data_IF_816982014387
#
_entry.id   IF_816982014387
#
_cell.length_a   1.000
_cell.length_b   1.000
_cell.length_c   1.000
_cell.angle_alpha   90.00
_cell.angle_beta   90.00
_cell.angle_gamma   90.00
#
_symmetry.space_group_name_H-M   'P 1'
#
loop_
_entity.id
_entity.type
_entity.pdbx_description
1 polymer ?
#
# COMPACT_ATOMS: atom_id res chain seq x y z
N UNK A 1 1.87 -15.68 -44.76
CA UNK A 1 0.66 -14.42 -44.84
C UNK A 1 0.05 -14.51 -43.63
N UNK A 2 0.42 -14.85 -42.18
CA UNK A 2 0.00 -14.22 -40.65
C UNK A 2 0.94 -13.31 -40.07
N UNK A 3 2.37 -13.69 -40.66
CA UNK A 3 3.55 -12.44 -40.32
C UNK A 3 3.59 -11.21 -40.75
N UNK A 4 2.31 -11.05 -41.89
CA UNK A 4 2.63 -9.50 -42.48
C UNK A 4 1.39 -8.51 -42.01
N UNK A 5 0.80 -9.11 -41.18
CA UNK A 5 -0.40 -8.39 -41.02
C UNK A 5 -0.07 -8.10 -38.87
N UNK A 6 0.43 -8.54 -38.54
CA UNK A 6 1.15 -8.02 -37.15
C UNK A 6 2.05 -6.87 -37.19
N UNK A 7 2.41 -6.33 -38.19
CA UNK A 7 3.59 -5.32 -38.75
C UNK A 7 2.75 -4.01 -39.17
N UNK A 8 1.58 -4.03 -39.76
CA UNK A 8 0.33 -3.25 -40.38
C UNK A 8 -0.33 -2.73 -39.35
N UNK A 9 -0.23 -3.25 -38.45
CA UNK A 9 -1.34 -2.85 -37.35
C UNK A 9 -0.94 -2.73 -35.87
N UNK A 10 0.79 -2.43 -35.96
CA UNK A 10 1.63 -1.45 -35.21
C UNK A 10 1.49 -0.05 -35.53
N UNK A 11 1.10 1.17 -35.04
CA UNK A 11 1.16 2.21 -35.55
C UNK A 11 2.57 2.43 -36.63
N UNK A 12 2.26 3.35 -37.94
CA UNK A 12 3.12 2.84 -39.13
C UNK A 12 4.58 3.14 -38.75
N UNK A 13 5.36 2.43 -38.86
CA UNK A 13 6.56 2.51 -38.23
C UNK A 13 7.06 3.28 -37.52
N UNK A 14 7.49 3.22 -36.35
CA UNK A 14 7.95 3.57 -35.52
C UNK A 14 9.56 4.02 -35.62
N UNK A 15 10.05 3.39 -36.93
CA UNK A 15 11.54 3.50 -37.44
C UNK A 15 11.34 4.95 -38.43
N UNK A 16 10.34 5.28 -38.36
CA UNK A 16 10.43 6.66 -39.26
C UNK A 16 10.10 8.02 -38.05
N UNK A 17 10.13 7.19 -36.94
CA UNK A 17 9.49 8.43 -35.98
C UNK A 17 11.01 9.05 -35.42
N UNK A 18 11.91 8.70 -35.33
CA UNK A 18 13.36 9.41 -34.89
C UNK A 18 14.31 10.05 -36.13
N UNK A 19 14.05 9.68 -37.34
CA UNK A 19 14.36 10.71 -38.67
C UNK A 19 14.20 12.19 -38.04
N UNK A 20 15.37 13.02 -38.15
CA UNK A 20 15.42 14.20 -37.61
C UNK A 20 14.62 15.48 -38.42
N UNK A 21 13.04 15.16 -39.24
CA UNK A 21 12.72 16.05 -39.80
C UNK A 21 11.38 15.70 -39.72
N UNK A 22 10.42 15.56 -38.89
CA UNK A 22 9.22 15.77 -38.89
C UNK A 22 8.08 16.52 -37.79
N UNK A 23 7.60 17.59 -38.06
CA UNK A 23 6.49 18.70 -36.97
C UNK A 23 5.97 17.93 -35.98
N UNK A 24 5.92 18.23 -34.60
CA UNK A 24 5.48 17.58 -33.94
C UNK A 24 4.40 17.55 -34.04
N UNK A 25 3.58 16.21 -33.38
CA UNK A 25 2.27 15.57 -34.02
C UNK A 25 1.23 16.52 -32.96
N UNK A 26 -0.28 16.95 -33.43
CA UNK A 26 -0.95 17.90 -33.33
C UNK A 26 -1.88 16.82 -33.06
N UNK A 27 -2.95 17.43 -32.27
CA UNK A 27 -4.12 16.85 -32.01
C UNK A 27 -5.04 16.29 -33.21
N UNK A 28 -5.09 17.57 -34.24
CA UNK A 28 -5.65 17.52 -35.39
C UNK A 28 -5.63 15.88 -35.83
N UNK A 29 -3.93 15.41 -36.21
CA UNK A 29 -3.64 14.18 -36.82
C UNK A 29 -3.94 12.85 -35.75
N UNK A 30 -4.10 13.36 -34.42
CA UNK A 30 -4.08 12.29 -33.72
C UNK A 30 -5.86 11.78 -33.45
N UNK A 31 -6.71 12.78 -33.81
CA UNK A 31 -8.36 12.81 -34.18
C UNK A 31 -8.24 11.54 -35.50
N UNK A 32 -7.71 12.46 -36.63
CA UNK A 32 -7.62 11.71 -37.49
C UNK A 32 -7.43 9.86 -37.72
N UNK A 33 -6.56 9.79 -36.93
CA UNK A 33 -5.97 8.64 -36.61
C UNK A 33 -7.24 7.87 -35.93
N UNK A 34 -7.60 8.35 -34.74
CA UNK A 34 -9.23 7.70 -33.92
C UNK A 34 -10.23 7.70 -35.09
N UNK A 35 -10.90 8.73 -35.21
CA UNK A 35 -11.45 8.44 -36.80
C UNK A 35 -11.20 7.15 -37.64
N UNK A 36 -9.61 7.13 -38.05
CA UNK A 36 -9.97 5.83 -38.95
C UNK A 36 -10.04 5.12 -38.34
N UNK A 37 -9.53 4.04 -37.19
CA UNK A 37 -9.31 2.82 -36.30
C UNK A 37 -10.92 2.57 -36.12
N UNK A 38 -12.08 3.61 -35.17
CA UNK A 38 -13.66 3.66 -35.45
C UNK A 38 -14.21 2.96 -36.89
N UNK A 39 -13.96 3.56 -37.67
CA UNK A 39 -14.10 3.24 -38.85
C UNK A 39 -14.30 1.53 -39.44
N UNK A 40 -12.84 1.74 -39.30
CA UNK A 40 -12.24 0.14 -39.42
C UNK A 40 -12.65 -0.60 -38.54
N UNK A 41 -12.92 -0.71 -37.13
CA UNK A 41 -13.76 -1.35 -36.12
C UNK A 41 -15.30 -1.19 -36.71
N UNK A 42 -16.06 -0.23 -37.06
CA UNK A 42 -17.64 0.09 -37.67
C UNK A 42 -17.75 -0.98 -39.39
N UNK A 43 -16.52 -1.12 -40.08
CA UNK A 43 -16.57 -1.74 -41.29
C UNK A 43 -16.10 -2.79 -40.95
N UNK A 44 -15.57 -3.49 -39.85
CA UNK A 44 -15.59 -5.02 -39.86
C UNK A 44 -16.38 -5.61 -38.94
N UNK A 45 -17.72 -5.06 -38.95
CA UNK A 45 -18.68 -5.73 -38.04
C UNK A 45 -18.88 -5.30 -36.20
N UNK A 46 -18.29 -4.38 -35.55
CA UNK A 46 -17.77 -4.33 -34.25
C UNK A 46 -17.66 -5.42 -33.73
N UNK A 47 -16.50 -6.74 -34.38
CA UNK A 47 -16.33 -7.09 -33.14
C UNK A 47 -15.25 -7.38 -31.62
N UNK A 48 -15.55 -7.80 -30.88
CA UNK A 48 -15.30 -7.11 -29.65
C UNK A 48 -13.55 -7.69 -29.42
N UNK A 49 -13.16 -7.87 -30.13
CA UNK A 49 -11.45 -8.43 -30.25
C UNK A 49 -10.76 -7.20 -31.17
N UNK A 50 -11.30 -6.62 -32.10
CA UNK A 50 -10.98 -5.16 -32.91
C UNK A 50 -11.29 -4.15 -32.35
N UNK A 51 -12.08 -3.86 -30.84
CA UNK A 51 -12.46 -2.87 -30.06
C UNK A 51 -10.86 -2.35 -29.76
N UNK A 52 -11.01 -0.52 -30.54
CA UNK A 52 -10.05 -0.06 -30.96
C UNK A 52 -9.07 0.25 -29.36
N UNK A 53 -9.51 0.60 -28.38
CA UNK A 53 -9.06 0.37 -26.83
C UNK A 53 -8.42 -0.97 -26.60
N UNK A 54 -9.05 -1.83 -26.48
CA UNK A 54 -8.27 -3.46 -26.48
C UNK A 54 -7.10 -3.79 -27.59
N UNK A 55 -7.30 -3.19 -28.60
CA UNK A 55 -5.94 -3.22 -29.65
C UNK A 55 -5.01 -2.84 -28.95
N UNK A 56 -4.42 -0.76 -28.95
CA UNK A 56 -4.18 -0.38 -27.83
C UNK A 56 -3.56 -0.92 -26.99
N UNK A 57 -4.42 -1.41 -26.18
CA UNK A 57 -3.51 -1.91 -24.98
C UNK A 57 -3.16 -3.80 -24.93
N UNK A 58 -3.80 -4.21 -25.71
CA UNK A 58 -3.35 -5.83 -25.54
C UNK A 58 -2.51 -5.71 -26.94
N UNK A 59 -2.48 -5.57 -27.98
CA UNK A 59 -1.75 -6.01 -29.17
C UNK A 59 -0.42 -5.12 -29.48
N UNK A 60 -0.44 -3.99 -29.44
CA UNK A 60 0.78 -3.07 -29.36
C UNK A 60 1.47 -3.08 -28.39
N UNK A 61 1.48 -3.54 -27.14
CA UNK A 61 2.41 -3.13 -26.02
C UNK A 61 3.22 -4.63 -26.01
N UNK A 62 2.63 -5.98 -27.22
CA UNK A 62 3.14 -7.26 -27.06
C UNK A 62 3.57 -7.27 -28.78
N UNK A 63 3.89 -6.18 -29.49
CA UNK A 63 4.48 -6.30 -30.75
C UNK A 63 5.90 -6.22 -30.35
N UNK A 64 6.84 -7.00 -31.21
CA UNK A 64 8.02 -7.68 -30.84
C UNK A 64 8.90 -6.33 -30.53
N UNK A 65 8.99 -5.18 -31.32
CA UNK A 65 9.75 -4.02 -31.03
C UNK A 65 9.53 -3.26 -30.03
N UNK A 66 8.28 -3.75 -29.01
CA UNK A 66 8.34 -2.88 -27.41
C UNK A 66 8.73 -4.35 -26.37
N UNK A 67 9.04 -5.53 -26.72
CA UNK A 67 9.07 -6.40 -26.02
C UNK A 67 11.03 -6.29 -25.92
N UNK A 68 11.33 -6.39 -27.00
CA UNK A 68 13.04 -5.80 -27.01
C UNK A 68 13.48 -4.93 -26.44
N UNK A 69 12.68 -4.12 -26.53
CA UNK A 69 13.12 -2.54 -26.22
C UNK A 69 12.39 -1.67 -25.05
N UNK A 70 12.93 -1.78 -23.62
CA UNK A 70 11.96 -1.39 -22.89
C UNK A 70 12.06 0.20 -22.69
N UNK A 71 12.82 0.90 -23.53
CA UNK A 71 13.01 2.32 -23.70
C UNK A 71 11.86 2.80 -24.31
N UNK A 72 10.96 1.90 -25.10
CA UNK A 72 10.71 2.96 -25.98
C UNK A 72 9.01 2.75 -25.44
N UNK A 73 9.13 2.34 -24.05
CA UNK A 73 7.88 1.84 -23.60
C UNK A 73 7.04 3.21 -22.82
N UNK A 74 7.96 4.50 -22.49
CA UNK A 74 7.45 5.52 -22.22
C UNK A 74 6.60 6.33 -23.26
N UNK A 75 7.07 5.60 -24.38
CA UNK A 75 6.64 6.90 -25.58
C UNK A 75 5.62 6.07 -26.19
N UNK A 76 5.32 4.64 -25.85
CA UNK A 76 4.74 4.19 -26.76
C UNK A 76 3.09 4.56 -25.31
N UNK A 77 3.21 4.27 -24.32
CA UNK A 77 2.41 5.18 -23.33
C UNK A 77 2.17 6.88 -23.94
N UNK A 78 2.80 7.72 -23.75
CA UNK A 78 2.24 8.90 -24.20
C UNK A 78 1.24 9.11 -25.60
N UNK A 79 1.94 7.81 -26.43
CA UNK A 79 0.94 7.88 -27.90
C UNK A 79 -0.20 6.85 -27.48
N UNK A 80 -0.65 6.37 -26.50
CA UNK A 80 -1.94 5.46 -26.22
C UNK A 80 -2.54 6.43 -25.17
N UNK A 81 -2.22 6.94 -24.62
CA UNK A 81 -3.13 8.13 -23.96
C UNK A 81 -3.77 9.38 -24.42
N UNK A 82 -2.91 9.90 -25.47
CA UNK A 82 -3.66 10.99 -26.37
C UNK A 82 -4.83 10.45 -27.18
N UNK A 83 -4.52 9.15 -27.81
CA UNK A 83 -5.48 8.53 -28.93
C UNK A 83 -6.68 7.71 -27.79
N UNK A 84 -6.41 7.58 -26.88
CA UNK A 84 -7.29 6.85 -25.63
C UNK A 84 -8.29 7.96 -25.39
N UNK A 85 -7.29 9.31 -24.45
CA UNK A 85 -8.57 10.21 -24.06
C UNK A 85 -9.61 10.68 -25.29
N UNK A 86 -9.15 10.76 -26.58
CA UNK A 86 -9.80 11.42 -27.63
C UNK A 86 -10.89 10.23 -28.02
N UNK A 87 -10.68 8.97 -27.76
CA UNK A 87 -11.38 7.75 -28.22
C UNK A 87 -12.27 7.74 -27.09
N UNK A 88 -12.11 7.83 -25.66
CA UNK A 88 -12.86 8.09 -24.53
C UNK A 88 -13.94 8.78 -25.01
N UNK A 89 -13.73 10.21 -25.43
CA UNK A 89 -14.73 11.40 -25.54
C UNK A 89 -15.35 11.53 -27.22
N UNK A 90 -15.06 10.11 -27.96
CA UNK A 90 -16.11 10.28 -29.18
C UNK A 90 -17.36 9.12 -28.85
N UNK A 91 -18.08 9.32 -30.24
CA UNK A 91 -19.21 8.70 -30.26
C UNK A 91 -19.39 7.26 -29.67
N UNK A 92 -17.74 6.61 -29.90
CA UNK A 92 -18.03 5.14 -29.59
C UNK A 92 -18.33 4.70 -28.05
N UNK A 93 -18.01 5.75 -27.09
CA UNK A 93 -18.05 5.49 -25.87
C UNK A 93 -19.48 6.68 -25.47
N UNK A 94 -20.90 6.80 -26.29
CA UNK A 94 -21.54 7.79 -25.97
C UNK A 94 -22.76 6.84 -24.88
N UNK A 95 -22.54 5.66 -24.48
CA UNK A 95 -23.54 4.81 -23.84
C UNK A 95 -22.17 4.26 -22.55
N UNK A 96 -21.40 5.25 -22.09
CA UNK A 96 -20.39 4.17 -20.90
C UNK A 96 -20.29 2.91 -21.15
N UNK A 97 -19.95 2.50 -23.16
CA UNK A 97 -19.65 1.56 -22.91
C UNK A 97 -18.29 0.72 -22.51
N UNK A 98 -17.48 1.59 -22.12
CA UNK A 98 -16.00 1.05 -21.44
C UNK A 98 -15.79 1.10 -20.23
N UNK A 99 -17.20 1.55 -19.53
CA UNK A 99 -17.00 1.58 -18.04
C UNK A 99 -17.83 0.02 -17.67
N UNK A 100 -18.38 -1.29 -18.97
CA UNK A 100 -18.91 -2.49 -18.77
C UNK A 100 -17.80 -2.94 -19.82
N UNK A 101 -17.40 -2.91 -20.35
CA UNK A 101 -16.67 -3.37 -21.74
C UNK A 101 -15.50 -4.45 -20.82
N UNK A 102 -15.82 -5.88 -21.48
CA UNK A 102 -15.12 -7.18 -20.69
C UNK A 102 -14.15 -7.50 -21.96
N UNK A 103 -13.18 -7.88 -21.88
CA UNK A 103 -12.84 -8.90 -23.02
C UNK A 103 -12.97 -9.83 -22.94
N UNK A 104 -14.26 -10.12 -24.14
CA UNK A 104 -14.58 -11.67 -24.44
C UNK A 104 -13.89 -12.75 -24.50
N UNK A 105 -12.45 -12.61 -25.55
CA UNK A 105 -11.86 -13.75 -25.78
C UNK A 105 -10.73 -14.08 -24.94
N UNK A 106 -10.80 -13.13 -23.82
CA UNK A 106 -9.97 -13.00 -21.97
C UNK A 106 -10.71 -14.19 -21.47
N UNK A 107 -9.90 -15.20 -20.85
CA UNK A 107 -10.52 -16.52 -20.37
C UNK A 107 -11.15 -15.77 -18.67
N UNK A 108 -10.64 -14.92 -18.30
CA UNK A 108 -10.30 -13.99 -17.21
C UNK A 108 -11.18 -12.76 -17.27
N UNK A 109 -11.90 -12.24 -18.52
CA UNK A 109 -12.16 -11.43 -18.86
C UNK A 109 -12.16 -9.89 -18.33
N UNK A 110 -10.52 -10.05 -18.78
CA UNK A 110 -10.10 -8.49 -18.04
C UNK A 110 -11.08 -7.43 -18.64
N UNK A 111 -11.03 -6.18 -18.14
CA UNK A 111 -11.23 -5.12 -18.22
C UNK A 111 -10.03 -4.06 -18.70
N UNK A 112 -10.04 -2.69 -19.61
CA UNK A 112 -9.17 -1.99 -20.03
C UNK A 112 -7.98 -1.91 -18.99
N UNK A 113 -8.82 -1.50 -17.60
CA UNK A 113 -7.98 -1.07 -16.65
C UNK A 113 -6.99 -2.08 -16.20
N UNK A 114 -7.54 -3.24 -16.03
CA UNK A 114 -6.55 -4.65 -15.96
C UNK A 114 -5.40 -4.31 -16.31
N UNK A 115 -5.73 -4.60 -17.82
CA UNK A 115 -4.47 -4.50 -18.99
C UNK A 115 -3.54 -3.23 -18.35
N UNK A 116 -4.52 -1.83 -18.36
CA UNK A 116 -3.09 -0.65 -17.79
C UNK A 116 -2.16 -1.01 -17.06
N UNK A 117 -3.20 -1.61 -15.93
CA UNK A 117 -3.00 -1.93 -14.60
C UNK A 117 -1.42 -2.95 -14.76
N UNK A 118 -1.33 -4.35 -15.21
CA UNK A 118 -0.52 -5.09 -15.95
C UNK A 118 0.67 -4.35 -16.32
N UNK A 119 0.98 -4.17 -17.53
CA UNK A 119 1.56 -2.83 -17.91
C UNK A 119 2.36 -1.84 -17.23
N UNK A 120 1.72 -1.15 -16.23
CA UNK A 120 2.47 -0.13 -15.39
C UNK A 120 2.28 1.20 -15.87
N UNK A 121 1.34 1.35 -16.79
CA UNK A 121 1.25 2.54 -17.91
C UNK A 121 0.37 3.60 -17.08
N UNK A 122 1.30 4.55 -16.19
CA UNK A 122 0.66 5.60 -15.56
C UNK A 122 -0.19 6.73 -15.75
N UNK A 123 -0.26 7.26 -16.73
CA UNK A 123 -0.84 8.16 -17.45
C UNK A 123 -2.28 7.56 -18.40
N UNK A 124 -2.51 6.30 -18.72
CA UNK A 124 -3.33 5.97 -18.87
C UNK A 124 -4.21 5.25 -18.20
N UNK A 125 -3.67 4.73 -17.13
CA UNK A 125 -4.42 4.44 -16.20
C UNK A 125 -4.89 5.90 -15.30
N UNK A 126 -4.34 7.20 -14.93
CA UNK A 126 -5.36 8.20 -14.98
C UNK A 126 -6.09 8.72 -15.79
N UNK A 127 -6.00 8.82 -17.02
CA UNK A 127 -7.22 9.33 -17.69
C UNK A 127 -8.00 8.09 -17.80
N UNK A 128 -8.28 6.63 -17.59
CA UNK A 128 -8.83 5.78 -17.97
C UNK A 128 -10.02 5.70 -16.18
N UNK A 129 -9.05 5.79 -15.07
CA UNK A 129 -9.84 6.16 -13.74
C UNK A 129 -10.66 7.49 -13.88
N UNK A 130 -10.02 8.85 -14.44
CA UNK A 130 -10.60 10.25 -14.31
C UNK A 130 -12.14 9.99 -14.85
N UNK A 131 -12.14 8.89 -16.13
CA UNK A 131 -13.11 9.52 -17.22
C UNK A 131 -14.09 7.87 -16.47
N UNK A 132 -13.90 6.90 -16.32
CA UNK A 132 -15.00 5.62 -15.85
C UNK A 132 -13.68 4.85 -14.78
N UNK A 133 -14.44 5.77 -13.62
CA UNK A 133 -14.33 5.18 -12.10
C UNK A 133 -14.66 3.49 -11.85
N UNK A 134 -15.76 3.55 -12.09
CA UNK A 134 -16.32 1.93 -12.05
C UNK A 134 -15.55 1.22 -12.57
N UNK A 135 -14.31 0.94 -13.47
CA UNK A 135 -13.65 0.08 -13.45
C UNK A 135 -12.74 -0.51 -12.70
N UNK A 136 -13.15 0.69 -11.00
CA UNK A 136 -11.64 0.20 -10.13
C UNK A 136 -12.11 -1.04 -9.30
N UNK A 137 -13.72 -0.92 -9.14
CA UNK A 137 -14.61 -2.24 -8.74
C UNK A 137 -14.65 -2.91 -9.62
N UNK A 138 -14.60 -3.51 -10.13
CA UNK A 138 -14.89 -4.92 -11.54
C UNK A 138 -13.74 -5.77 -11.40
N UNK A 139 -13.26 -7.06 -10.75
CA UNK A 139 -13.04 -8.23 -10.71
C UNK A 139 -13.11 -8.84 -12.18
N UNK A 140 -11.92 -9.27 -12.34
CA UNK A 140 -11.61 -10.56 -13.57
C UNK A 140 -12.64 -11.74 -12.86
N UNK A 141 -12.99 -12.26 -14.14
CA UNK A 141 -14.13 -13.42 -13.70
C UNK A 141 -12.95 -14.83 -13.62
N UNK A 142 -13.55 -15.07 -12.12
CA UNK A 142 -12.93 -16.45 -11.81
C UNK A 142 -13.04 -17.81 -12.47
N UNK A 143 -11.57 -17.52 -13.42
CA UNK A 143 -11.44 -19.31 -13.77
C UNK A 143 -11.16 -20.37 -12.97
N UNK A 144 -11.67 -21.78 -13.10
CA UNK A 144 -12.08 -22.74 -12.17
C UNK A 144 -10.53 -23.01 -11.46
N UNK A 145 -9.68 -22.44 -11.43
CA UNK A 145 -8.41 -22.68 -10.41
C UNK A 145 -8.05 -21.60 -10.00
N UNK A 146 -8.48 -20.13 -10.70
CA UNK A 146 -7.38 -18.86 -10.06
C UNK A 146 -8.66 -18.11 -9.14
N UNK A 147 -8.87 -16.92 -8.37
CA UNK A 147 -9.66 -15.77 -7.80
C UNK A 147 -9.54 -14.81 -8.85
N UNK A 148 -10.48 -14.20 -8.68
CA UNK A 148 -11.51 -12.78 -9.72
C UNK A 148 -10.51 -11.61 -8.73
N UNK A 149 -9.70 -11.46 -9.29
CA UNK A 149 -8.99 -10.22 -9.17
C UNK A 149 -9.00 -8.60 -9.41
N UNK A 150 -8.68 -7.54 -8.64
CA UNK A 150 -8.62 -6.50 -8.83
C UNK A 150 -7.73 -6.08 -9.92
N UNK A 151 -8.23 -4.69 -10.76
CA UNK A 151 -6.92 -4.08 -11.56
C UNK A 151 -5.50 -3.43 -10.03
N UNK A 152 -6.05 -3.95 -9.21
CA UNK A 152 -4.96 -2.91 -8.11
C UNK A 152 -3.96 -4.21 -8.04
N UNK A 153 -4.64 -5.36 -7.17
CA UNK A 153 -4.06 -6.66 -7.11
C UNK A 153 -2.92 -7.47 -8.35
N UNK A 154 -3.17 -7.05 -9.89
CA UNK A 154 -2.75 -7.48 -11.07
C UNK A 154 -1.03 -6.02 -10.83
N UNK A 155 -1.76 -5.31 -10.83
CA UNK A 155 -0.49 -4.46 -10.25
C UNK A 155 0.63 -4.39 -9.27
N UNK A 156 -0.03 -4.84 -8.24
CA UNK A 156 0.43 -5.47 -7.24
C UNK A 156 1.87 -6.94 -7.85
N UNK A 157 0.79 -7.23 -8.21
CA UNK A 157 1.72 -9.04 -8.67
C UNK A 157 2.85 -8.38 -9.87
N UNK A 158 2.75 -7.44 -10.39
CA UNK A 158 3.83 -6.60 -11.47
C UNK A 158 4.77 -6.09 -10.75
N UNK A 159 4.69 -5.55 -9.41
CA UNK A 159 5.19 -4.53 -8.91
C UNK A 159 5.44 -2.76 -9.04
N UNK A 160 4.24 -3.01 -9.68
CA UNK A 160 3.96 -1.39 -11.19
C UNK A 160 3.65 -0.26 -9.82
N UNK A 161 5.00 0.16 -9.07
CA UNK A 161 4.85 1.21 -7.66
C UNK A 161 4.07 2.31 -7.64
N UNK A 162 4.19 3.27 -9.07
CA UNK A 162 3.41 4.10 -9.55
C UNK A 162 1.74 4.20 -9.61
N UNK A 163 1.75 2.78 -10.52
CA UNK A 163 -0.12 2.50 -10.60
C UNK A 163 -0.67 2.47 -9.43
N UNK A 164 -0.05 1.42 -8.75
CA UNK A 164 -0.49 0.75 -7.49
C UNK A 164 -0.75 2.33 -6.66
N UNK A 165 -0.27 2.82 -6.46
CA UNK A 165 0.55 3.83 -5.09
C UNK A 165 -1.35 4.57 -5.93
N UNK A 166 -1.40 4.95 -6.88
CA UNK A 166 -2.59 5.93 -7.79
C UNK A 166 -4.33 5.09 -7.44
N UNK A 167 -3.65 3.75 -8.13
CA UNK A 167 -5.11 3.35 -7.58
C UNK A 167 -5.28 2.98 -6.31
N UNK A 168 -4.37 2.51 -5.24
CA UNK A 168 -4.61 2.63 -3.64
C UNK A 168 -5.76 3.91 -3.49
N UNK A 169 -4.92 5.18 -3.85
CA UNK A 169 -5.16 6.50 -3.72
C UNK A 169 -6.94 6.43 -4.11
N UNK A 170 -7.10 6.29 -5.32
CA UNK A 170 -8.20 6.58 -5.98
C UNK A 170 -9.53 5.28 -5.37
N UNK A 171 -9.31 4.62 -4.75
CA UNK A 171 -10.25 3.71 -4.37
C UNK A 171 -10.32 3.68 -3.02
N UNK A 172 -11.66 3.78 -2.52
CA UNK A 172 -12.17 3.91 -1.27
C UNK A 172 -11.42 3.13 -0.07
N UNK A 173 -11.05 3.75 1.01
CA UNK A 173 -10.38 3.43 2.49
C UNK A 173 -10.15 2.12 2.62
N UNK A 174 -11.71 1.89 3.16
CA UNK A 174 -11.78 0.32 3.18
C UNK A 174 -11.29 -0.41 2.67
N UNK A 175 -11.47 -0.20 0.85
CA UNK A 175 -11.19 -1.15 0.12
C UNK A 175 -9.89 -1.81 0.12
N UNK A 176 -9.06 -0.38 0.22
CA UNK A 176 -7.90 -0.38 0.08
C UNK A 176 -7.53 -0.98 1.11
N UNK A 177 -7.83 -1.04 2.53
CA UNK A 177 -7.40 -1.63 3.69
C UNK A 177 -8.08 -3.06 4.13
N UNK A 178 -9.06 -3.69 3.48
CA UNK A 178 -9.12 -4.76 2.83
C UNK A 178 -8.47 -5.60 2.23
N UNK A 179 -7.56 -4.98 1.49
CA UNK A 179 -6.75 -5.68 0.33
C UNK A 179 -5.58 -6.24 1.35
N UNK A 180 -5.08 -5.76 2.45
CA UNK A 180 -3.90 -5.90 3.36
C UNK A 180 -4.09 -6.43 5.04
N UNK A 181 -5.53 -6.33 5.36
CA UNK A 181 -6.12 -6.74 6.68
C UNK A 181 -6.44 -8.09 6.57
N UNK A 182 -6.51 -8.86 7.54
CA UNK A 182 -7.65 -9.98 7.74
C UNK A 182 -8.75 -9.57 7.71
N UNK A 183 -9.14 -10.72 6.81
CA UNK A 183 -11.10 -10.67 7.30
C UNK A 183 -11.17 -11.83 8.13
N UNK A 184 -12.29 -10.99 9.41
CA UNK A 184 -12.61 -11.99 9.68
C UNK A 184 -14.33 -12.65 9.00
N UNK A 185 -13.81 -13.71 8.51
CA UNK A 185 -14.75 -15.20 8.05
C UNK A 185 -15.17 -15.44 9.22
N UNK A 186 -16.07 -16.71 8.73
CA UNK A 186 -16.59 -17.37 9.78
C UNK A 186 -15.65 -18.09 10.50
N UNK A 187 -15.47 -17.67 11.97
CA UNK A 187 -14.47 -17.65 13.34
C UNK A 187 -13.68 -18.85 13.07
N UNK A 188 -14.48 -20.30 12.52
CA UNK A 188 -13.72 -21.22 12.61
C UNK A 188 -11.99 -21.81 11.56
N UNK A 189 -11.68 -20.80 10.55
CA UNK A 189 -10.65 -20.86 9.63
C UNK A 189 -10.29 -19.27 8.90
N UNK A 190 -9.89 -18.58 10.02
CA UNK A 190 -9.21 -17.08 9.39
C UNK A 190 -8.28 -17.30 8.02
N UNK A 191 -8.85 -16.47 7.04
CA UNK A 191 -7.70 -16.33 5.89
C UNK A 191 -6.88 -15.03 6.34
N UNK A 192 -6.19 -15.54 5.91
CA UNK A 192 -5.08 -14.85 5.89
C UNK A 192 -5.20 -13.62 4.89
N UNK A 193 -4.69 -11.82 5.02
CA UNK A 193 -4.88 -10.92 4.19
C UNK A 193 -4.48 -11.28 2.55
N UNK A 194 -4.55 -10.86 1.29
CA UNK A 194 -4.43 -11.87 0.44
C UNK A 194 -2.82 -11.00 -0.49
N UNK A 195 -2.65 -9.80 0.67
CA UNK A 195 -1.19 -9.27 -0.06
C UNK A 195 -0.63 -9.00 1.37
N UNK A 196 0.44 -9.43 1.61
CA UNK A 196 1.09 -9.23 3.05
C UNK A 196 1.76 -7.91 2.98
N UNK A 197 1.62 -6.91 3.63
CA UNK A 197 1.82 -5.57 3.70
C UNK A 197 3.33 -5.45 3.92
N UNK A 198 3.77 -6.67 4.64
CA UNK A 198 5.16 -6.55 4.85
C UNK A 198 6.19 -7.14 3.66
N UNK A 199 5.53 -7.58 2.79
CA UNK A 199 6.04 -8.13 1.63
C UNK A 199 6.35 -6.85 0.69
N UNK A 200 5.61 -5.95 0.99
CA UNK A 200 5.23 -4.48 0.16
C UNK A 200 6.63 -3.90 0.89
N UNK A 201 6.97 -3.54 2.04
CA UNK A 201 7.90 -2.75 2.53
C UNK A 201 9.01 -3.36 2.83
N UNK A 202 9.42 -4.44 2.08
CA UNK A 202 10.22 -5.55 2.12
C UNK A 202 11.04 -4.79 1.05
N UNK A 203 10.31 -4.95 -0.22
CA UNK A 203 11.08 -4.32 -1.58
C UNK A 203 10.86 -3.04 -2.04
N UNK A 204 12.08 -2.89 -2.10
CA UNK A 204 12.55 -1.31 -2.34
C UNK A 204 12.23 -0.44 -3.44
N UNK A 205 11.31 -1.74 -4.28
CA UNK A 205 10.82 -0.65 -5.66
C UNK A 205 9.32 0.01 -5.24
N UNK A 206 8.73 -0.60 -4.22
CA UNK A 206 7.42 -0.35 -3.90
C UNK A 206 7.10 0.68 -2.81
N UNK A 207 8.11 2.48 -3.14
CA UNK A 207 8.33 2.91 -2.05
C UNK A 207 6.56 3.80 -2.09
N UNK A 208 6.49 4.28 -3.47
CA UNK A 208 5.23 4.81 -3.18
C UNK A 208 4.08 4.28 -3.06
N UNK A 209 4.07 2.91 -3.06
CA UNK A 209 2.64 1.89 -2.67
C UNK A 209 3.09 1.83 -0.95
N UNK A 210 3.75 2.28 -0.42
CA UNK A 210 3.70 2.06 1.24
C UNK A 210 3.05 3.26 1.04
N UNK A 211 3.50 4.55 0.79
CA UNK A 211 2.85 5.78 1.05
C UNK A 211 1.64 6.32 0.92
N UNK A 212 0.87 5.25 -0.57
CA UNK A 212 -0.33 5.70 -0.69
C UNK A 212 -1.15 4.62 0.64
N UNK A 213 -0.30 3.39 0.73
CA UNK A 213 -1.21 3.03 1.96
C UNK A 213 -1.72 3.51 2.98
N UNK A 214 -0.29 4.61 3.63
CA UNK A 214 -0.58 4.81 4.97
C UNK A 214 -1.40 6.33 4.81
N UNK A 215 -1.49 6.51 3.23
CA UNK A 215 -2.25 7.99 3.00
C UNK A 215 -3.92 7.55 3.34
N UNK A 216 -4.00 6.23 2.82
CA UNK A 216 -5.64 5.45 3.39
C UNK A 216 -5.57 4.96 4.55
N UNK A 217 -4.71 5.14 5.65
CA UNK A 217 -5.51 4.76 6.82
C UNK A 217 -5.49 5.52 7.90
N UNK A 218 -5.03 6.94 7.32
CA UNK A 218 -5.38 8.64 8.18
C UNK A 218 -7.49 8.73 7.37
N UNK A 219 -8.25 8.27 8.23
CA UNK A 219 -9.71 8.42 7.94
C UNK A 219 -10.25 9.26 8.61
N UNK A 220 -10.78 10.51 7.42
CA UNK A 220 -11.19 12.09 8.32
C UNK A 220 -12.99 11.46 9.02
N UNK A 221 -13.21 11.65 10.28
CA UNK A 221 -13.73 11.26 10.97
C UNK A 221 -15.11 12.20 11.40
N UNK A 222 -16.19 11.93 10.68
CA UNK A 222 -17.51 12.76 10.66
C UNK A 222 -18.29 12.32 11.83
N UNK A 223 -18.46 12.02 13.01
CA UNK A 223 -19.41 12.09 14.00
C UNK A 223 -20.91 12.12 13.93
N UNK A 224 -21.29 13.54 13.36
CA UNK A 224 -22.72 13.72 12.83
C UNK A 224 -22.99 13.28 11.39
N UNK A 225 -22.23 12.37 11.14
CA UNK A 225 -22.53 11.61 9.98
C UNK A 225 -23.48 9.85 10.21
N UNK A 226 -24.41 9.90 9.96
CA UNK A 226 -24.60 8.07 9.56
C UNK A 226 -23.47 7.57 8.67
N UNK A 227 -23.62 6.36 9.77
CA UNK A 227 -22.40 5.49 8.69
C UNK A 227 -23.05 4.87 7.28
N UNK A 228 -21.80 4.61 6.57
CA UNK A 228 -22.45 4.12 4.98
C UNK A 228 -22.31 2.33 5.57
N UNK A 229 -23.72 1.67 4.64
CA UNK A 229 -23.58 0.46 5.05
C UNK A 229 -23.24 -0.38 3.81
N UNK A 230 -22.32 -1.24 3.62
CA UNK A 230 -22.38 -2.20 2.65
C UNK A 230 -23.92 -2.81 1.68
N UNK A 231 -24.90 -2.69 2.50
CA UNK A 231 -26.07 -3.03 2.00
C UNK A 231 -26.98 -2.37 3.04
N UNK A 232 -28.16 -1.81 1.64
CA UNK A 232 -29.28 -0.43 2.99
C UNK A 232 -30.75 -1.77 2.63
N UNK A 233 -31.25 -1.18 3.50
CA UNK A 233 -32.82 -2.26 3.42
C UNK A 233 -33.85 -1.10 2.75
N UNK A 234 -33.39 -0.02 2.64
CA UNK A 234 -34.12 0.94 1.38
C UNK A 234 -33.49 1.73 0.88
N UNK A 235 -33.89 2.42 -0.90
CA UNK A 235 -33.19 3.16 -1.32
C UNK A 235 -33.31 3.96 -1.02
N UNK A 236 -34.05 4.72 0.50
CA UNK A 236 -34.12 6.23 1.16
C UNK A 236 -33.07 6.16 1.82
N UNK A 237 -33.20 4.78 2.58
CA UNK A 237 -32.21 5.23 3.86
C UNK A 237 -30.41 5.58 3.04
N UNK A 238 -30.58 4.45 1.93
CA UNK A 238 -29.20 5.10 0.98
C UNK A 238 -28.99 6.32 0.31
N UNK A 239 -30.41 6.59 -0.43
CA UNK A 239 -30.26 8.46 -0.42
C UNK A 239 -29.97 9.49 0.38
N UNK A 240 -30.71 9.04 1.71
CA UNK A 240 -30.68 9.98 2.38
C UNK A 240 -28.86 9.85 3.11
N UNK A 241 -28.34 8.99 3.46
CA UNK A 241 -26.98 8.43 3.83
C UNK A 241 -25.87 9.24 2.82
N UNK A 242 -26.22 9.12 1.87
CA UNK A 242 -25.64 9.61 0.47
C UNK A 242 -25.45 11.04 0.51
N UNK A 243 -26.80 11.57 0.33
CA UNK A 243 -27.24 13.12 0.25
C UNK A 243 -26.54 13.66 1.61
N UNK A 244 -26.69 13.02 2.49
CA UNK A 244 -25.61 13.81 3.97
C UNK A 244 -24.21 13.69 3.71
N UNK A 245 -23.58 13.00 3.12
CA UNK A 245 -22.38 12.49 2.62
C UNK A 245 -21.47 13.30 1.44
N UNK A 246 -22.39 13.43 0.65
CA UNK A 246 -22.48 14.51 -0.16
C UNK A 246 -22.28 16.16 -0.36
N UNK A 247 -23.12 16.35 1.35
CA UNK A 247 -22.78 17.81 1.88
C UNK A 247 -21.55 18.19 2.85
N UNK A 248 -20.39 17.42 2.74
CA UNK A 248 -19.45 17.78 3.43
C UNK A 248 -18.67 18.72 2.84
N UNK A 249 -18.24 19.54 4.14
CA UNK A 249 -17.28 20.89 3.44
C UNK A 249 -15.69 20.65 3.18
N UNK A 250 -14.71 20.27 2.83
CA UNK A 250 -13.33 19.33 2.64
C UNK A 250 -12.81 19.40 3.91
N UNK A 251 -12.84 19.66 4.70
CA UNK A 251 -11.98 19.94 6.40
C UNK A 251 -13.02 18.95 6.93
N UNK A 252 -12.36 17.73 7.44
CA UNK A 252 -13.00 17.51 8.46
C UNK A 252 -12.51 17.33 10.20
N UNK A 253 -12.91 17.48 11.13
CA UNK A 253 -12.55 17.98 12.74
C UNK A 253 -12.39 17.25 13.28
N UNK A 254 -12.31 15.40 13.01
CA UNK A 254 -11.33 14.50 13.84
C UNK A 254 -10.97 13.71 12.91
N UNK A 255 -9.68 13.31 12.73
CA UNK A 255 -9.20 11.85 11.93
C UNK A 255 -8.92 10.82 13.04
N UNK A 256 -9.69 9.50 12.21
CA UNK A 256 -9.87 8.28 12.39
C UNK A 256 -8.46 7.46 12.06
N UNK A 257 -7.10 7.05 12.95
CA UNK A 257 -6.24 6.76 12.52
C UNK A 257 -6.29 5.08 12.57
N UNK A 258 -6.32 3.90 11.26
CA UNK A 258 -6.33 2.65 11.41
C UNK A 258 -4.99 1.85 11.30
N UNK A 259 -4.67 1.91 12.96
CA UNK A 259 -3.27 1.22 12.88
C UNK A 259 -3.12 -0.37 13.14
N UNK A 260 -4.47 -1.19 12.76
CA UNK A 260 -4.22 -2.43 12.43
C UNK A 260 -3.73 -3.05 11.72
N UNK A 261 -3.44 -2.49 10.26
CA UNK A 261 -2.15 -3.12 9.33
C UNK A 261 -1.03 -2.86 9.37
N UNK A 262 -0.58 -2.11 10.66
CA UNK A 262 0.63 -1.08 10.97
C UNK A 262 1.00 -2.11 12.23
N UNK A 263 0.07 -2.52 13.27
CA UNK A 263 0.34 -3.77 14.22
C UNK A 263 0.34 -4.97 13.88
N UNK A 264 -0.53 -5.23 12.60
CA UNK A 264 -0.60 -6.48 12.35
C UNK A 264 0.63 -7.43 11.66
N UNK A 265 0.54 -8.66 11.82
CA UNK A 265 1.21 -10.05 11.82
C UNK A 265 1.60 -10.12 10.08
N UNK A 266 2.13 -10.61 9.63
CA UNK A 266 2.27 -11.33 8.00
C UNK A 266 1.49 -11.68 7.07
N UNK A 267 0.09 -11.74 8.43
CA UNK A 267 -0.76 -12.26 7.30
C UNK A 267 -2.07 -11.03 7.87
N UNK A 268 -1.44 -9.91 8.46
CA UNK A 268 -2.89 -8.79 8.45
C UNK A 268 -3.48 -8.86 9.61
N UNK A 269 -3.27 -9.80 10.39
CA UNK A 269 -3.76 -10.04 11.68
C UNK A 269 -3.65 -9.07 12.68
N UNK A 270 -4.64 -8.32 13.37
CA UNK A 270 -4.71 -7.33 14.23
C UNK A 270 -4.21 -8.31 15.49
N UNK A 271 -3.43 -7.64 16.56
CA UNK A 271 -3.01 -8.24 17.73
C UNK A 271 -4.57 -8.57 18.62
N UNK A 272 -5.04 -7.35 18.73
CA UNK A 272 -6.74 -7.16 19.26
C UNK A 272 -7.49 -7.03 18.33
N UNK A 273 -8.97 -7.36 18.41
CA UNK A 273 -9.41 -6.84 17.45
C UNK A 273 -11.08 -6.45 18.12
N UNK A 274 -12.25 -5.65 17.39
CA UNK A 274 -13.21 -5.41 18.14
C UNK A 274 -14.41 -5.61 17.31
N UNK A 275 -15.24 -6.73 17.59
CA UNK A 275 -16.51 -6.91 16.96
C UNK A 275 -17.39 -6.10 17.22
N UNK A 276 -18.00 -5.86 16.34
CA UNK A 276 -19.07 -4.61 16.26
C UNK A 276 -20.38 -5.07 17.13
N UNK A 277 -20.30 -4.34 18.24
CA UNK A 277 -21.31 -4.76 19.29
C UNK A 277 -20.64 -4.62 20.62
N UNK A 278 -19.59 -5.18 21.33
CA UNK A 278 -18.51 -5.17 22.21
C UNK A 278 -18.15 -4.33 22.89
N UNK A 279 -17.36 -3.50 23.42
CA UNK A 279 -17.12 -2.69 24.24
C UNK A 279 -16.17 -2.59 24.44
N UNK A 280 -14.95 -4.10 24.92
CA UNK A 280 -13.79 -4.26 24.59
C UNK A 280 -13.56 -5.17 23.75
N UNK A 281 -12.15 -4.50 23.18
CA UNK A 281 -11.45 -5.41 22.26
C UNK A 281 -10.79 -6.48 22.81
N UNK A 282 -10.83 -7.94 22.04
CA UNK A 282 -10.47 -9.77 22.54
C UNK A 282 -9.20 -9.46 22.30
N UNK A 283 -8.31 -10.00 22.77
CA UNK A 283 -6.97 -10.72 22.26
C UNK A 283 -7.53 -11.17 21.29
N UNK A 284 -6.28 -11.67 19.83
CA UNK A 284 -7.07 -12.57 18.82
C UNK A 284 -5.47 -13.61 19.05
N UNK A 285 -6.17 -15.16 19.65
CA UNK A 285 -5.21 -16.34 19.70
C UNK A 285 -4.83 -16.68 18.20
N UNK A 286 -5.47 -15.72 17.12
CA UNK A 286 -4.48 -16.33 15.42
C UNK A 286 -3.53 -15.19 15.39
N UNK A 287 -2.94 -14.50 16.35
CA UNK A 287 -1.97 -13.49 15.74
C UNK A 287 -0.64 -14.15 16.10
N UNK A 288 0.34 -13.59 15.28
CA UNK A 288 1.73 -14.25 15.60
C UNK A 288 2.17 -13.10 16.34
N UNK A 289 2.68 -13.76 17.60
CA UNK A 289 3.62 -12.70 18.81
C UNK A 289 5.24 -12.98 18.40
N UNK A 290 5.56 -13.73 17.76
CA UNK A 290 7.26 -14.38 17.42
C UNK A 290 7.25 -13.19 15.82
N UNK A 291 6.26 -12.51 15.52
CA UNK A 291 6.25 -12.17 13.81
C UNK A 291 7.05 -10.71 14.41
N UNK A 292 7.47 -10.02 13.38
CA UNK A 292 7.43 -8.60 13.26
C UNK A 292 6.72 -7.67 12.70
N UNK A 293 6.48 -6.69 13.47
CA UNK A 293 5.35 -6.06 12.96
C UNK A 293 5.81 -4.94 12.02
N UNK A 294 5.23 -4.33 11.21
CA UNK A 294 5.39 -3.48 10.07
C UNK A 294 5.59 -2.35 10.29
N UNK A 295 5.73 -1.49 11.92
CA UNK A 295 6.28 -0.67 12.10
C UNK A 295 7.48 -1.09 12.32
N UNK A 296 7.75 -1.91 12.69
CA UNK A 296 9.57 -2.31 12.70
C UNK A 296 10.03 -2.85 11.38
N UNK A 297 9.92 -3.28 10.54
CA UNK A 297 9.95 -3.25 9.38
C UNK A 297 10.75 -1.99 8.46
N UNK A 298 9.08 -0.82 8.73
CA UNK A 298 9.65 0.44 8.18
C UNK A 298 10.63 1.11 9.09
N UNK A 299 10.95 0.74 9.96
CA UNK A 299 11.86 1.36 10.82
C UNK A 299 13.19 0.70 10.35
N UNK A 300 13.44 -0.21 10.21
CA UNK A 300 14.28 -1.34 9.63
C UNK A 300 15.13 -0.90 7.92
N UNK A 301 13.67 -0.60 7.43
CA UNK A 301 13.57 -0.28 6.15
C UNK A 301 14.45 1.68 5.94
N UNK A 302 14.96 1.65 4.98
CA UNK A 302 15.70 2.79 4.20
C UNK A 302 14.30 3.78 3.50
N UNK A 303 13.65 3.87 3.87
CA UNK A 303 12.57 4.42 3.38
C UNK A 303 12.18 5.50 4.75
N UNK A 304 12.84 6.94 4.38
CA UNK A 304 12.78 8.14 5.68
C UNK A 304 11.34 8.68 5.49
N UNK A 305 10.89 8.84 4.39
CA UNK A 305 9.29 9.00 4.07
C UNK A 305 8.19 8.13 4.52
N UNK A 306 8.57 7.03 4.98
CA UNK A 306 7.19 6.60 5.52
C UNK A 306 7.33 6.94 6.64
N UNK A 307 8.37 6.79 7.02
CA UNK A 307 9.06 6.98 8.99
C UNK A 307 8.35 8.41 9.16
N UNK A 308 8.82 8.90 8.38
CA UNK A 308 7.82 10.98 8.47
C UNK A 308 6.55 10.74 8.18
N UNK A 309 5.84 10.12 7.65
CA UNK A 309 4.70 9.64 7.92
C UNK A 309 3.87 10.30 8.89
N UNK A 310 2.43 11.27 8.96
CA UNK A 310 1.84 11.49 9.98
C UNK A 310 0.97 10.45 10.95
N UNK A 311 0.86 9.19 10.26
CA UNK A 311 0.65 8.07 10.88
C UNK A 311 1.48 7.24 11.93
N UNK A 312 2.80 7.48 10.82
CA UNK A 312 3.79 6.42 11.97
C UNK A 312 3.87 7.20 13.23
N UNK A 313 4.01 8.50 12.70
CA UNK A 313 4.41 9.53 14.07
C UNK A 313 3.54 9.28 15.26
N UNK A 314 1.85 9.48 14.59
CA UNK A 314 1.41 9.77 15.88
C UNK A 314 1.64 8.03 16.57
N UNK A 315 1.42 6.89 16.10
CA UNK A 315 1.50 5.72 16.08
C UNK A 315 2.82 5.99 17.53
N UNK A 316 3.86 6.42 16.48
CA UNK A 316 5.60 6.29 18.06
C UNK A 316 4.99 7.28 18.99
N UNK A 317 4.29 8.11 18.76
CA UNK A 317 3.68 9.22 19.82
C UNK A 317 2.48 8.68 21.34
N UNK A 318 1.65 7.79 20.34
CA UNK A 318 1.45 7.29 21.12
C UNK A 318 1.70 5.98 22.28
N UNK A 319 2.36 5.55 21.80
CA UNK A 319 3.17 3.97 21.77
C UNK A 319 4.09 5.18 22.94
N UNK A 320 4.75 6.03 23.07
CA UNK A 320 5.72 6.04 23.95
C UNK A 320 4.68 7.08 24.80
N UNK A 321 3.68 7.53 24.82
CA UNK A 321 2.52 8.09 25.91
C UNK A 321 2.22 6.60 26.73
N UNK A 322 1.92 5.97 26.27
CA UNK A 322 1.43 4.57 26.87
C UNK A 322 2.60 3.75 27.74
N UNK A 323 4.14 3.83 27.27
CA UNK A 323 4.87 3.17 27.40
C UNK A 323 6.46 3.67 27.40
N UNK A 324 6.53 3.95 26.43
CA UNK A 324 7.97 4.18 26.54
C UNK A 324 8.21 5.29 27.12
N UNK A 325 7.73 6.71 27.58
CA UNK A 325 8.32 7.39 28.67
C UNK A 325 8.16 6.44 29.99
N UNK A 326 7.61 5.90 30.22
CA UNK A 326 7.93 5.01 31.30
C UNK A 326 8.51 3.99 31.78
N UNK A 327 8.86 3.36 30.47
CA UNK A 327 10.18 2.38 30.45
C UNK A 327 11.77 2.89 30.25
N UNK A 328 12.06 4.55 29.65
CA UNK A 328 13.22 5.16 29.32
C UNK A 328 13.42 5.66 30.79
N UNK A 329 12.44 6.55 32.02
CA UNK A 329 12.91 6.83 32.73
C UNK A 329 12.97 5.35 34.05
N UNK A 330 12.15 4.43 33.84
CA UNK A 330 12.98 3.52 34.52
C UNK A 330 14.29 3.03 34.40
N UNK A 331 14.54 2.97 32.91
CA UNK A 331 15.75 2.78 33.18
C UNK A 331 16.83 3.44 33.09
N UNK A 332 16.34 4.95 33.22
CA UNK A 332 17.40 5.91 33.74
C UNK A 332 17.57 5.97 34.97
N UNK A 333 16.37 5.73 35.65
CA UNK A 333 16.20 5.45 37.02
C UNK A 333 17.61 4.59 37.37
N UNK A 334 17.57 3.37 37.08
CA UNK A 334 18.25 1.85 37.68
C UNK A 334 19.75 2.55 36.59
N UNK A 335 20.12 3.13 35.94
CA UNK A 335 21.19 3.57 35.82
C UNK A 335 21.92 4.85 37.04
N UNK A 336 21.19 5.73 36.98
CA UNK A 336 21.48 6.66 38.33
C UNK A 336 21.68 5.84 39.14
N UNK A 337 20.84 4.69 39.85
CA UNK A 337 21.08 3.97 41.11
C UNK A 337 22.19 3.28 41.03
N UNK A 338 22.53 2.76 40.15
CA UNK A 338 24.23 2.08 39.46
C UNK A 338 25.07 2.67 39.85
N UNK A 339 24.89 4.19 39.12
CA UNK A 339 25.40 5.10 39.64
C UNK A 339 26.08 5.67 41.07
N UNK A 340 24.93 6.24 41.53
CA UNK A 340 24.97 6.41 42.86
C UNK A 340 25.87 5.38 43.99
N UNK A 341 25.43 3.72 43.90
CA UNK A 341 26.06 2.96 44.57
C UNK A 341 27.62 2.73 44.20
N UNK A 342 27.90 3.01 43.13
CA UNK A 342 29.04 3.01 42.43
C UNK A 342 30.00 4.06 42.64
N UNK A 343 29.20 5.46 43.02
CA UNK A 343 29.74 6.77 43.86
C UNK A 343 30.08 6.17 45.16
N UNK A 344 29.13 5.72 45.93
CA UNK A 344 29.06 5.51 47.27
C UNK A 344 30.20 4.42 47.84
N UNK A 345 30.54 3.46 46.89
CA UNK A 345 31.61 2.35 47.00
C UNK A 345 32.96 3.33 46.82
N UNK A 346 33.12 3.90 45.61
CA UNK A 346 34.48 4.29 45.42
C UNK A 346 35.01 5.69 46.30
N UNK A 347 33.78 6.07 47.05
CA UNK A 347 33.71 7.13 47.96
C UNK A 347 34.79 6.75 49.06
N UNK A 348 33.86 5.83 49.74
CA UNK A 348 34.24 5.01 50.90
C UNK A 348 35.80 4.37 50.72
N UNK A 349 36.03 3.55 49.52
CA UNK A 349 37.52 2.56 49.15
C UNK A 349 38.32 3.85 49.51
N UNK A 350 38.25 5.23 49.00
CA UNK A 350 39.20 6.37 48.48
C UNK A 350 39.96 7.08 50.05
N UNK A 351 38.87 6.78 50.90
CA UNK A 351 39.01 6.96 52.28
C UNK A 351 39.90 6.43 53.56
N UNK A 352 39.92 5.49 52.80
CA UNK A 352 40.51 4.38 53.84
C UNK A 352 41.94 3.79 53.20
N UNK A 353 43.02 3.48 53.94
CA UNK A 353 44.07 2.75 54.09
C UNK A 353 44.49 1.58 53.88
N UNK A 354 43.69 0.68 54.34
CA UNK A 354 43.83 -0.61 53.73
C UNK A 354 42.01 -1.27 53.40
N UNK A 355 42.29 -1.48 52.27
CA UNK A 355 41.16 -1.40 50.77
C UNK A 355 40.20 -3.00 51.20
N UNK A 356 41.20 -4.03 52.17
CA UNK A 356 40.21 -5.09 52.23
C UNK A 356 40.15 -5.96 53.47
N UNK A 357 39.83 -4.98 54.17
CA UNK A 357 39.33 -5.20 56.15
C UNK A 357 37.70 -4.97 56.17
N UNK A 358 36.72 -5.94 56.34
CA UNK A 358 35.24 -4.90 56.58
C UNK A 358 35.05 -5.88 58.14
N UNK A 359 35.38 -4.80 59.07
CA UNK A 359 34.91 -5.41 60.64
C UNK A 359 33.61 -4.03 60.84
N UNK A 360 33.44 -3.07 60.43
CA UNK A 360 32.56 -2.02 60.72
C UNK A 360 31.10 -2.03 60.33
N UNK A 361 30.38 -1.01 60.59
CA UNK A 361 29.32 -1.35 60.29
C UNK A 361 28.72 -0.61 58.72
N UNK A 362 29.78 0.77 58.83
CA UNK A 362 29.89 1.15 57.22
C UNK A 362 30.87 0.91 56.21
N UNK A 363 31.70 -1.14 56.61
CA UNK A 363 32.10 -1.77 55.38
C UNK A 363 31.41 -2.75 55.44
N UNK A 364 30.15 -2.94 55.95
CA UNK A 364 29.30 -3.88 55.15
C UNK A 364 28.49 -3.29 54.72
N UNK A 365 28.12 -2.06 54.59
CA UNK A 365 27.17 -1.13 53.61
C UNK A 365 28.31 -1.03 52.67
N UNK A 366 29.34 -0.77 52.37
CA UNK A 366 30.09 -0.53 51.53
C UNK A 366 30.41 -2.08 50.50
N UNK A 367 30.52 -3.61 51.34
CA UNK A 367 30.04 -4.45 50.84
C UNK A 367 29.26 -4.25 50.33
N UNK A 368 27.87 -4.42 51.03
CA UNK A 368 26.68 -4.30 50.27
C UNK A 368 26.42 -3.52 48.81
N UNK A 369 27.31 -2.18 48.83
CA UNK A 369 27.11 -1.78 47.52
C UNK A 369 27.92 -2.58 46.44
N UNK A 370 29.04 -3.18 47.10
CA UNK A 370 30.02 -3.47 45.68
C UNK A 370 29.40 -4.64 44.99
N UNK A 371 28.48 -5.81 46.17
CA UNK A 371 27.42 -6.68 45.37
C UNK A 371 26.47 -6.33 44.30
N UNK A 372 26.02 -5.34 45.34
CA UNK A 372 25.11 -4.61 44.07
C UNK A 372 25.52 -4.06 42.95
N UNK A 373 26.79 -3.47 42.63
CA UNK A 373 27.16 -2.84 41.47
C UNK A 373 27.69 -4.14 40.79
N UNK A 374 28.50 -5.01 41.25
CA UNK A 374 28.59 -6.30 40.54
C UNK A 374 27.57 -7.06 39.67
N UNK A 375 26.45 -7.03 40.36
CA UNK A 375 25.45 -7.86 39.88
C UNK A 375 24.44 -6.58 38.99
N UNK A 376 24.65 -5.78 38.67
CA UNK A 376 24.49 -4.41 37.56
C UNK A 376 25.22 -4.76 36.37
N UNK A 377 26.65 -4.94 36.75
CA UNK A 377 27.30 -5.00 35.72
C UNK A 377 27.41 -6.48 34.72
N UNK A 378 27.19 -7.83 35.45
CA UNK A 378 26.95 -9.31 35.38
C UNK A 378 25.55 -8.38 34.05
N UNK A 379 24.38 -8.33 34.81
CA UNK A 379 23.39 -7.60 33.81
C UNK A 379 23.54 -7.03 32.46
N UNK A 380 24.16 -6.47 32.79
CA UNK A 380 24.45 -5.12 31.64
C UNK A 380 25.59 -5.97 30.83
N UNK A 381 26.35 -6.71 30.98
CA UNK A 381 27.28 -7.08 30.42
C UNK A 381 26.49 -8.48 29.54
N UNK A 382 25.07 -9.04 30.39
CA UNK A 382 24.39 -9.91 29.32
C UNK A 382 23.30 -9.31 28.66
N UNK A 383 22.82 -8.49 28.65
CA UNK A 383 22.11 -7.51 28.22
C UNK A 383 23.18 -6.89 26.58
N UNK A 384 24.38 -6.30 26.83
CA UNK A 384 25.09 -6.43 25.18
C UNK A 384 25.46 -7.59 25.07
N UNK A 385 25.46 -8.29 25.31
CA UNK A 385 25.73 -9.80 24.77
C UNK A 385 24.59 -10.09 24.01
N UNK A 386 23.37 -10.02 24.44
CA UNK A 386 22.26 -10.16 23.71
C UNK A 386 21.90 -9.24 22.62
N UNK A 387 22.50 -8.17 22.65
CA UNK A 387 21.90 -7.10 21.66
C UNK A 387 22.76 -7.15 20.71
N UNK A 388 24.54 -7.84 20.95
CA UNK A 388 25.41 -7.89 19.59
C UNK A 388 25.04 -9.12 19.23
N UNK A 389 23.61 -10.63 19.75
CA UNK A 389 23.49 -11.79 18.70
C UNK A 389 22.39 -10.86 18.24
N UNK A 390 21.66 -10.39 18.21
CA UNK A 390 20.82 -9.98 17.93
C UNK A 390 20.61 -8.80 16.41
#
# INVERSE_FOLDING_TARGET
>A
MKFFWDEMLAPPSFQEYFSHCMPPRTRAMDEVSVERLIKEYQDKGQMDNEDPALLMLKKWPSAKQFTENSDKLPGLEQLINRLLEILLESELNSDNRYEKVRDKEDKQKRTLLHYVAELGFLHVTKAIVKKCPGLLALKTIEPKRNRALLPVELALQKENDEVVAYLIRMMWHERAQKLFSWIPGNMEKPQPSFFSFKSVIENPKMKKTVMAMLDQMVNPHWPYLPQRKESYDTDEEEEGVEGAWNTITDDPLDYHLHYHILDGDEGGCPPCFKISGEHQPRDNEYFNWKDKSCLHLIAKSHNKEALQHPVVRMLIKTKWKNYGHLFLSLQAAFYVIFLFFLSCSLLHASTRKDATQYYDAADSLRGFCEIVTLLFVVLYVCEEVNQMRM
#
